data_IF_325233076158
#
_entry.id   IF_325233076158
#
_cell.length_a   1.000
_cell.length_b   1.000
_cell.length_c   1.000
_cell.angle_alpha   90.00
_cell.angle_beta   90.00
_cell.angle_gamma   90.00
#
_symmetry.space_group_name_H-M   'P 1'
#
loop_
_entity.id
_entity.type
_entity.pdbx_description
1 polymer ?
#
# COMPACT_ATOMS: atom_id res chain seq x y z
N UNK A 1 -9.22 23.47 24.13
CA UNK A 1 -8.52 22.70 23.66
C UNK A 1 -9.63 21.08 23.34
N UNK A 2 -10.19 21.37 21.61
CA UNK A 2 -10.66 19.97 21.53
C UNK A 2 -9.76 19.47 20.59
N UNK A 3 -9.47 18.20 21.25
CA UNK A 3 -8.83 17.45 20.29
C UNK A 3 -9.53 16.93 19.50
N UNK A 4 -9.58 17.34 18.35
CA UNK A 4 -10.12 16.80 16.93
C UNK A 4 -9.26 15.56 16.34
N UNK A 5 -10.04 14.74 16.83
CA UNK A 5 -9.42 12.90 16.96
C UNK A 5 -8.84 13.06 15.21
N UNK A 6 -8.09 12.85 14.80
CA UNK A 6 -7.41 12.41 13.04
C UNK A 6 -8.65 11.08 13.05
N UNK A 7 -9.06 11.47 12.03
CA UNK A 7 -10.38 11.30 11.57
C UNK A 7 -10.46 9.80 12.13
N UNK A 8 -11.59 9.63 12.77
CA UNK A 8 -12.89 8.67 12.92
C UNK A 8 -12.80 7.62 11.84
N UNK A 9 -11.78 6.88 11.02
CA UNK A 9 -12.15 5.95 10.13
C UNK A 9 -13.55 5.10 10.97
N UNK A 10 -14.60 5.64 10.48
CA UNK A 10 -15.96 4.94 10.76
C UNK A 10 -15.61 3.69 10.72
N UNK A 11 -15.52 2.95 12.03
CA UNK A 11 -15.05 1.32 11.33
C UNK A 11 -16.47 0.32 10.84
N UNK A 12 -17.54 0.90 11.36
CA UNK A 12 -18.40 0.64 10.38
C UNK A 12 -18.85 0.28 8.96
N UNK A 13 -17.62 1.62 8.34
CA UNK A 13 -17.64 0.91 6.64
C UNK A 13 -18.10 -0.52 6.85
N UNK A 14 -19.17 -0.51 5.43
CA UNK A 14 -19.36 -1.67 5.05
C UNK A 14 -18.70 -2.93 4.36
N UNK A 15 -18.37 -3.51 4.11
CA UNK A 15 -17.27 -3.77 2.81
C UNK A 15 -18.09 -3.44 1.55
N UNK A 16 -17.00 -3.36 0.63
CA UNK A 16 -17.32 -2.65 -0.65
C UNK A 16 -16.75 -4.18 -1.87
N UNK A 17 -17.99 -4.50 -2.23
CA UNK A 17 -17.51 -5.50 -3.13
C UNK A 17 -17.13 -4.95 -4.20
N UNK A 18 -16.59 -3.46 -4.58
CA UNK A 18 -15.79 -2.79 -5.45
C UNK A 18 -14.75 -2.91 -5.19
N UNK A 19 -13.63 -2.66 -4.05
CA UNK A 19 -12.90 -2.68 -3.31
C UNK A 19 -12.21 -4.37 -3.27
N UNK A 20 -13.34 -5.31 -3.26
CA UNK A 20 -12.65 -6.58 -3.21
C UNK A 20 -12.49 -7.01 -4.92
N UNK A 21 -13.78 -6.46 -5.55
CA UNK A 21 -13.21 -6.35 -6.94
C UNK A 21 -11.81 -6.33 -7.57
N UNK A 22 -11.48 -4.82 -7.41
CA UNK A 22 -10.25 -3.89 -7.48
C UNK A 22 -9.10 -5.05 -6.90
N UNK A 23 -9.18 -5.12 -5.89
CA UNK A 23 -8.23 -6.42 -5.35
C UNK A 23 -7.75 -7.53 -6.07
N UNK A 24 -8.82 -8.50 -6.72
CA UNK A 24 -8.70 -8.98 -7.30
C UNK A 24 -8.29 -8.71 -8.44
N UNK A 25 -8.75 -7.93 -9.70
CA UNK A 25 -8.49 -7.44 -11.06
C UNK A 25 -6.95 -6.69 -10.65
N UNK A 26 -6.03 -5.83 -9.56
CA UNK A 26 -5.41 -5.47 -9.68
C UNK A 26 -4.03 -6.58 -8.94
N UNK A 27 -4.43 -7.66 -8.58
CA UNK A 27 -3.24 -8.77 -8.19
C UNK A 27 -3.34 -9.80 -9.61
N UNK A 28 -4.33 -9.92 -10.90
CA UNK A 28 -4.46 -10.62 -12.05
C UNK A 28 -3.40 -9.51 -12.50
N UNK A 29 -3.73 -8.32 -12.95
CA UNK A 29 -2.87 -7.55 -13.76
C UNK A 29 -1.35 -7.31 -13.25
N UNK A 30 -1.25 -7.17 -11.88
CA UNK A 30 0.15 -7.66 -11.03
C UNK A 30 0.55 -8.68 -11.77
N UNK A 31 0.08 -9.99 -11.39
CA UNK A 31 0.86 -11.08 -12.11
C UNK A 31 1.45 -11.03 -13.20
N UNK A 32 -0.14 -10.59 -14.32
CA UNK A 32 0.41 -10.55 -15.74
C UNK A 32 1.48 -9.76 -15.70
N UNK A 33 1.85 -8.71 -14.95
CA UNK A 33 3.34 -7.54 -15.47
C UNK A 33 4.50 -8.33 -15.21
N UNK A 34 4.42 -9.31 -13.99
CA UNK A 34 5.27 -10.26 -13.41
C UNK A 34 5.57 -11.17 -14.76
N UNK A 35 4.79 -11.90 -15.11
CA UNK A 35 4.56 -12.59 -16.11
C UNK A 35 5.53 -12.58 -17.61
N UNK A 36 4.95 -10.74 -17.86
CA UNK A 36 5.72 -9.92 -18.45
C UNK A 36 7.00 -9.63 -18.57
N UNK A 37 7.74 -9.57 -17.32
CA UNK A 37 9.30 -9.30 -16.85
C UNK A 37 8.96 -7.99 -16.13
N UNK A 38 7.78 -7.70 -15.72
CA UNK A 38 8.16 -6.23 -15.43
C UNK A 38 8.04 -6.71 -13.95
N UNK A 39 9.20 -7.02 -13.29
CA UNK A 39 9.65 -7.50 -11.67
C UNK A 39 9.61 -6.64 -10.32
N UNK A 40 9.81 -5.27 -11.17
CA UNK A 40 9.98 -4.20 -10.26
C UNK A 40 8.90 -3.87 -9.81
N UNK A 41 7.04 -4.05 -10.79
CA UNK A 41 5.93 -4.00 -10.11
C UNK A 41 6.01 -4.63 -8.64
N UNK A 42 6.06 -5.86 -8.60
CA UNK A 42 6.19 -6.83 -7.64
C UNK A 42 6.98 -6.55 -6.14
N UNK A 43 7.77 -5.98 -7.08
CA UNK A 43 9.20 -5.72 -5.39
C UNK A 43 8.73 -4.23 -4.95
N UNK A 44 8.02 -3.05 -5.66
CA UNK A 44 7.60 -1.98 -5.32
C UNK A 44 5.96 -2.30 -4.39
N UNK A 45 4.80 -2.94 -5.16
CA UNK A 45 3.75 -3.53 -4.19
C UNK A 45 3.75 -4.24 -3.06
N UNK A 46 4.86 -4.97 -3.01
CA UNK A 46 5.38 -5.50 -1.81
C UNK A 46 5.73 -4.89 -0.45
N UNK A 47 6.93 -4.05 -1.08
CA UNK A 47 7.48 -3.55 0.09
C UNK A 47 6.55 -1.69 0.58
N UNK A 48 5.73 -1.55 -0.65
CA UNK A 48 5.02 -0.09 -0.36
C UNK A 48 3.65 -0.33 0.66
N UNK A 49 3.16 -1.79 0.24
CA UNK A 49 1.85 -2.32 1.09
C UNK A 49 2.83 -3.14 2.61
N UNK A 50 3.52 -2.98 2.33
CA UNK A 50 4.01 -3.07 3.89
C UNK A 50 3.82 -1.84 5.01
N UNK A 51 5.00 -0.92 4.68
CA UNK A 51 4.83 0.26 4.89
C UNK A 51 3.10 0.58 5.41
N UNK A 52 2.75 0.83 4.29
CA UNK A 52 1.46 1.13 4.25
C UNK A 52 0.61 0.84 5.15
N UNK A 53 0.76 -0.53 5.58
CA UNK A 53 0.13 -1.20 6.99
C UNK A 53 0.66 -1.21 7.98
N UNK A 54 1.82 -0.83 8.03
CA UNK A 54 2.61 -0.36 9.67
C UNK A 54 2.15 0.87 9.85
N UNK A 55 0.91 1.86 9.01
CA UNK A 55 0.51 2.72 9.64
C UNK A 55 -0.14 2.88 10.99
N UNK A 56 0.35 4.16 11.90
CA UNK A 56 -0.76 4.50 13.24
C UNK A 56 -1.01 5.56 12.95
N UNK A 57 -2.05 5.66 14.31
CA UNK A 57 -2.84 7.29 14.12
C UNK A 57 -1.56 7.96 14.60
N UNK A 58 -0.47 7.99 15.29
CA UNK A 58 0.26 8.63 15.32
C UNK A 58 1.23 9.23 14.09
N UNK A 59 1.35 7.82 13.75
CA UNK A 59 2.45 8.37 12.16
C UNK A 59 1.34 9.32 11.27
N UNK A 60 0.23 9.25 10.97
CA UNK A 60 -0.80 9.60 9.96
C UNK A 60 -0.51 11.43 10.91
N UNK A 61 -0.52 11.81 12.23
CA UNK A 61 -0.92 12.97 12.46
C UNK A 61 0.60 13.61 12.61
N UNK A 62 1.72 12.84 12.44
CA UNK A 62 3.25 13.32 12.57
C UNK A 62 3.41 13.40 11.08
N UNK A 63 2.75 13.17 10.25
CA UNK A 63 3.02 13.43 8.71
C UNK A 63 2.12 14.25 8.17
N UNK A 64 0.86 14.94 8.86
CA UNK A 64 -0.13 16.01 8.58
C UNK A 64 0.79 17.34 9.43
N UNK A 65 1.46 16.80 10.38
CA UNK A 65 2.26 18.32 11.37
C UNK A 65 3.34 18.53 10.66
N UNK A 66 4.47 17.41 9.98
CA UNK A 66 5.36 17.94 8.74
C UNK A 66 4.73 18.61 7.54
N UNK A 67 3.84 17.94 6.91
CA UNK A 67 3.17 19.16 5.96
C UNK A 67 2.84 20.02 6.25
N UNK A 68 1.88 20.55 7.33
CA UNK A 68 1.90 21.80 7.85
C UNK A 68 2.92 22.73 8.02
N UNK A 69 3.59 21.96 8.94
CA UNK A 69 4.76 23.30 9.19
C UNK A 69 6.02 23.30 7.47
N UNK A 70 5.88 22.34 6.98
CA UNK A 70 6.62 22.55 5.63
C UNK A 70 5.81 23.74 4.68
N UNK A 71 4.87 23.40 4.89
CA UNK A 71 3.71 24.43 4.29
C UNK A 71 3.54 25.81 4.58
N UNK A 72 3.96 25.91 6.05
CA UNK A 72 3.51 27.24 6.93
C UNK A 72 5.24 28.19 6.66
N UNK A 73 5.80 27.38 6.55
CA UNK A 73 7.19 27.92 6.00
C UNK A 73 7.45 28.44 4.72
N UNK A 74 6.41 28.10 3.98
CA UNK A 74 6.68 28.41 2.61
C UNK A 74 5.25 29.63 2.81
N UNK A 75 4.60 29.78 3.25
CA UNK A 75 3.24 30.55 3.99
C UNK A 75 3.25 32.02 3.54
N UNK A 76 3.96 32.75 3.25
CA UNK A 76 3.39 34.35 3.24
C UNK A 76 3.35 34.92 1.82
N UNK A 77 3.21 34.22 0.66
CA UNK A 77 2.22 34.50 -0.79
C UNK A 77 0.76 34.34 -1.11
N UNK A 78 1.09 34.10 -2.08
CA UNK A 78 -0.72 33.58 -3.06
C UNK A 78 -0.33 32.51 -3.20
N UNK A 79 -1.62 31.47 -2.94
CA UNK A 79 -1.37 29.74 -2.92
C UNK A 79 -0.63 29.57 -4.58
N UNK A 80 -1.93 29.90 -5.72
CA UNK A 80 -2.01 30.03 -6.81
C UNK A 80 -0.57 29.67 -7.64
N UNK A 81 0.43 31.36 -6.74
CA UNK A 81 1.30 31.71 -7.29
C UNK A 81 2.88 30.61 -7.23
N UNK A 82 2.50 30.53 -5.62
CA UNK A 82 3.40 29.13 -4.86
C UNK A 82 2.97 27.37 -5.24
N UNK A 83 2.45 27.30 -5.83
CA UNK A 83 2.38 25.66 -6.23
C UNK A 83 2.67 26.07 -7.51
N UNK A 84 2.45 27.16 -8.18
CA UNK A 84 3.33 27.46 -9.77
C UNK A 84 4.91 27.17 -9.30
N UNK A 85 5.05 27.85 -8.67
CA UNK A 85 6.60 28.18 -7.59
C UNK A 85 7.02 26.77 -7.70
N UNK A 86 6.48 26.07 -6.57
CA UNK A 86 7.33 24.77 -5.74
C UNK A 86 6.88 23.55 -7.29
N UNK A 87 5.64 23.84 -8.31
CA UNK A 87 5.72 23.03 -9.25
C UNK A 87 7.00 23.53 -10.53
N UNK A 88 7.52 24.65 -10.72
CA UNK A 88 8.17 25.26 -11.33
C UNK A 88 9.91 24.50 -10.85
N UNK A 89 9.74 24.77 -10.07
CA UNK A 89 11.37 24.30 -8.96
C UNK A 89 11.49 22.88 -9.06
N UNK A 90 10.33 22.11 -8.53
CA UNK A 90 10.54 20.64 -8.91
C UNK A 90 10.88 20.34 -10.18
N UNK A 91 9.73 20.81 -11.29
CA UNK A 91 9.53 20.56 -12.69
C UNK A 91 11.17 20.90 -13.36
N UNK A 92 12.04 22.12 -12.18
CA UNK A 92 13.37 22.29 -13.25
C UNK A 92 14.44 21.33 -12.21
N UNK A 93 14.29 20.97 -11.45
CA UNK A 93 14.57 20.02 -10.24
C UNK A 93 14.72 18.69 -10.92
N UNK A 94 13.76 18.14 -11.30
CA UNK A 94 12.80 16.94 -12.45
C UNK A 94 13.69 17.07 -13.63
N UNK A 95 13.94 18.17 -14.31
CA UNK A 95 14.17 18.38 -15.67
C UNK A 95 15.88 18.41 -15.71
N UNK A 96 16.10 19.56 -15.02
CA UNK A 96 17.74 18.93 -14.52
C UNK A 96 18.28 17.69 -14.20
N UNK A 97 17.76 17.42 -13.51
CA UNK A 97 17.44 15.63 -13.01
C UNK A 97 17.93 14.38 -14.38
N UNK A 98 16.61 14.61 -14.74
CA UNK A 98 16.04 14.68 -16.30
C UNK A 98 17.10 14.50 -17.46
N UNK A 99 18.02 15.86 -17.53
CA UNK A 99 18.81 15.97 -18.39
C UNK A 99 20.25 15.67 -17.80
N UNK A 100 20.99 15.37 -16.46
CA UNK A 100 21.51 14.66 -15.53
C UNK A 100 21.53 12.83 -16.22
N UNK A 101 20.52 12.77 -16.06
CA UNK A 101 19.91 11.33 -16.03
C UNK A 101 19.61 10.77 -18.06
N UNK A 102 19.49 11.47 -18.78
CA UNK A 102 19.31 11.43 -20.08
C UNK A 102 20.86 11.71 -20.98
N UNK A 103 21.69 12.82 -20.50
CA UNK A 103 22.28 13.12 -21.05
C UNK A 103 23.62 11.85 -21.26
N UNK A 104 23.67 11.04 -20.12
CA UNK A 104 24.85 9.69 -20.07
C UNK A 104 24.08 8.97 -20.76
N UNK A 105 23.01 8.80 -21.38
CA UNK A 105 21.93 7.77 -22.08
C UNK A 105 22.50 7.61 -23.50
N UNK A 106 22.38 9.13 -23.69
CA UNK A 106 22.79 9.60 -24.93
C UNK A 106 23.99 9.70 -25.64
N UNK A 107 25.36 9.73 -24.64
CA UNK A 107 26.28 10.03 -24.62
C UNK A 107 27.14 8.16 -24.12
N UNK A 108 27.09 7.61 -25.13
CA UNK A 108 27.50 6.26 -24.44
C UNK A 108 28.96 6.00 -23.77
N UNK A 109 29.03 5.61 -22.80
CA UNK A 109 30.65 5.13 -22.00
C UNK A 109 30.35 4.91 -20.46
N UNK A 110 29.45 4.76 -19.41
CA UNK A 110 29.47 4.48 -18.30
C UNK A 110 27.83 3.78 -18.07
N UNK A 111 28.33 1.98 -17.81
CA UNK A 111 28.03 1.18 -17.12
C UNK A 111 26.28 1.13 -17.60
N UNK A 112 25.20 -0.34 -17.43
CA UNK A 112 24.17 -0.59 -17.38
C UNK A 112 23.52 -0.07 -16.04
N UNK A 113 24.28 -0.27 -15.13
CA UNK A 113 23.74 0.25 -13.81
C UNK A 113 23.06 1.96 -13.89
N UNK A 114 23.39 2.49 -14.60
CA UNK A 114 22.75 4.03 -14.57
C UNK A 114 21.10 3.95 -15.64
N UNK A 115 21.48 3.19 -16.99
CA UNK A 115 20.71 2.87 -17.85
C UNK A 115 19.34 2.81 -17.39
N UNK A 116 19.28 1.64 -15.99
CA UNK A 116 18.23 1.41 -15.86
C UNK A 116 17.40 1.86 -14.37
N UNK A 117 17.82 2.74 -13.60
CA UNK A 117 17.81 3.57 -12.41
C UNK A 117 16.27 4.50 -13.44
N UNK A 118 17.86 4.86 -14.79
CA UNK A 118 16.54 6.14 -15.83
C UNK A 118 15.62 4.95 -16.58
N UNK A 119 15.32 3.93 -16.42
CA UNK A 119 14.40 3.15 -16.98
C UNK A 119 13.31 2.80 -15.77
N UNK A 120 13.32 2.97 -15.31
CA UNK A 120 12.40 2.98 -14.26
C UNK A 120 11.72 4.24 -13.66
N UNK A 121 12.79 5.00 -13.49
CA UNK A 121 12.35 6.52 -13.22
C UNK A 121 11.89 7.36 -14.49
N UNK A 122 12.00 6.62 -15.83
CA UNK A 122 11.35 6.99 -17.25
C UNK A 122 10.25 5.92 -16.95
N UNK A 123 10.18 4.57 -16.81
CA UNK A 123 8.79 4.08 -16.94
C UNK A 123 7.83 5.13 -15.81
N UNK A 124 8.06 5.28 -14.54
CA UNK A 124 7.11 6.26 -13.67
C UNK A 124 7.05 7.07 -14.43
N UNK A 125 7.87 8.17 -14.81
CA UNK A 125 7.63 9.19 -15.51
C UNK A 125 7.37 9.35 -17.29
N UNK A 126 7.14 7.82 -17.83
CA UNK A 126 6.96 7.90 -18.99
C UNK A 126 5.15 7.93 -18.53
N UNK A 127 4.94 6.42 -17.62
CA UNK A 127 3.73 6.76 -17.66
C UNK A 127 3.05 7.89 -16.72
N UNK A 128 3.91 9.10 -16.64
CA UNK A 128 3.00 10.18 -15.73
C UNK A 128 3.16 11.32 -16.38
N UNK A 129 4.22 11.49 -17.60
CA UNK A 129 4.41 11.83 -18.95
C UNK A 129 3.14 11.59 -19.80
N UNK A 130 2.96 10.23 -20.18
CA UNK A 130 1.58 9.61 -20.75
C UNK A 130 0.20 10.06 -20.36
N UNK A 131 0.33 9.93 -18.98
CA UNK A 131 -1.01 10.63 -18.20
C UNK A 131 -1.22 11.91 -18.34
N UNK A 132 -0.35 12.75 -18.71
CA UNK A 132 -0.04 13.97 -18.42
C UNK A 132 -0.27 14.96 -19.88
N UNK A 133 0.47 14.30 -20.93
CA UNK A 133 0.63 14.20 -22.62
C UNK A 133 -0.92 14.06 -22.89
N UNK A 134 -1.80 12.67 -22.27
CA UNK A 134 -3.34 12.99 -22.52
C UNK A 134 -4.32 13.95 -21.85
N UNK A 135 -3.62 14.30 -20.67
CA UNK A 135 -4.33 15.39 -20.28
C UNK A 135 -4.06 16.46 -20.96
N UNK A 136 -2.89 16.75 -21.25
CA UNK A 136 -2.78 17.86 -22.38
C UNK A 136 -3.52 17.59 -23.53
N UNK A 137 -3.40 16.72 -23.85
CA UNK A 137 -4.07 16.46 -25.44
C UNK A 137 -6.11 16.18 -25.67
N UNK A 138 -6.20 16.02 -24.13
CA UNK A 138 -7.38 16.67 -24.08
C UNK A 138 -7.35 17.88 -23.61
N UNK A 139 -6.98 18.87 -22.96
CA UNK A 139 -7.20 20.04 -22.42
C UNK A 139 -7.21 21.38 -23.60
N UNK A 140 -5.85 20.98 -24.82
CA UNK A 140 -6.09 21.47 -26.13
C UNK A 140 -7.13 21.28 -27.03
N UNK A 141 -7.65 20.06 -26.50
CA UNK A 141 -8.68 19.61 -27.78
C UNK A 141 -9.77 20.60 -27.08
N UNK A 142 -10.20 20.66 -25.68
CA UNK A 142 -11.11 21.73 -24.98
C UNK A 142 -11.19 22.77 -25.12
N UNK A 143 -10.17 23.05 -24.79
CA UNK A 143 -9.64 24.72 -25.32
C UNK A 143 -9.60 25.00 -26.66
N UNK A 144 -9.56 24.57 -27.77
CA UNK A 144 -9.59 24.71 -29.84
C UNK A 144 -11.40 24.51 -29.36
N UNK A 145 -11.95 23.61 -28.90
CA UNK A 145 -13.83 23.63 -28.72
C UNK A 145 -14.16 24.79 -28.42
N UNK A 146 -13.40 25.67 -27.39
CA UNK A 146 -13.94 26.77 -26.64
C UNK A 146 -13.56 27.83 -27.45
N UNK A 147 -11.95 27.80 -28.40
CA UNK A 147 -12.21 29.13 -29.28
C UNK A 147 -12.70 28.98 -30.44
N UNK A 148 -12.85 28.12 -31.07
CA UNK A 148 -14.23 27.87 -32.48
C UNK A 148 -15.17 28.31 -32.46
N UNK A 149 -15.79 28.97 -31.14
CA UNK A 149 -17.25 29.91 -31.22
C UNK A 149 -16.87 30.46 -32.19
N UNK A 150 -17.76 30.92 -33.09
CA UNK A 150 -17.96 32.31 -33.98
C UNK A 150 -18.11 33.50 -33.20
N UNK A 151 -16.75 33.92 -33.69
CA UNK A 151 -16.85 35.20 -33.41
C UNK A 151 -18.04 36.12 -33.97
N UNK A 152 -18.64 36.99 -32.74
CA UNK A 152 -19.95 37.77 -32.87
C UNK A 152 -19.32 38.91 -33.95
N UNK A 153 -20.16 40.00 -34.45
CA UNK A 153 -19.88 40.43 -35.80
C UNK A 153 -18.95 41.43 -35.11
N UNK A 154 -18.82 42.63 -35.76
CA UNK A 154 -17.25 43.73 -35.61
C UNK A 154 -17.80 44.77 -34.81
N UNK A 155 -18.99 44.85 -34.12
CA UNK A 155 -18.94 46.44 -33.92
C UNK A 155 -18.55 46.65 -32.18
N UNK A 156 -17.43 45.58 -31.85
CA UNK A 156 -17.06 46.33 -30.32
C UNK A 156 -15.12 45.93 -30.02
N UNK A 157 -15.03 46.77 -29.64
CA UNK A 157 -13.30 47.56 -29.16
C UNK A 157 -12.42 45.76 -29.71
N UNK A 158 -11.15 46.33 -30.45
CA UNK A 158 -10.73 44.77 -30.56
C UNK A 158 -9.80 44.43 -29.35
N UNK A 159 -10.21 43.40 -29.43
CA UNK A 159 -10.63 42.08 -28.02
C UNK A 159 -8.81 42.05 -28.25
N UNK A 160 -8.22 42.07 -26.36
CA UNK A 160 -7.17 41.85 -26.18
C UNK A 160 -6.41 40.60 -26.46
N UNK A 161 -6.13 40.32 -27.86
CA UNK A 161 -5.76 39.37 -28.46
C UNK A 161 -4.12 39.49 -28.07
N UNK A 162 -3.72 39.72 -27.50
CA UNK A 162 -2.22 39.65 -26.85
C UNK A 162 -2.63 38.62 -25.96
N UNK A 163 -3.01 39.47 -24.82
CA UNK A 163 -3.58 38.50 -23.45
C UNK A 163 -4.08 36.88 -23.76
N UNK A 164 -4.83 36.87 -24.67
CA UNK A 164 -5.27 35.42 -25.27
C UNK A 164 -4.30 34.36 -25.53
N UNK A 165 -3.22 35.02 -26.28
CA UNK A 165 -2.10 34.55 -26.74
C UNK A 165 -1.34 33.95 -25.59
N UNK A 166 -0.60 35.00 -24.84
CA UNK A 166 -0.15 34.64 -24.07
C UNK A 166 -0.51 33.85 -23.13
N UNK A 167 -1.74 34.10 -23.01
CA UNK A 167 -2.50 33.01 -21.22
C UNK A 167 -2.12 31.54 -22.19
N UNK A 168 -2.81 31.59 -23.37
CA UNK A 168 -2.63 29.97 -23.89
C UNK A 168 -1.01 29.68 -24.05
N UNK A 169 0.08 30.16 -24.37
CA UNK A 169 1.57 30.13 -24.36
C UNK A 169 1.76 29.37 -23.03
N UNK A 170 1.20 30.02 -21.35
CA UNK A 170 1.28 30.11 -20.56
C UNK A 170 0.69 28.60 -20.30
N UNK A 171 -0.50 28.38 -20.48
CA UNK A 171 -1.22 27.06 -19.99
C UNK A 171 -0.48 25.59 -20.81
N UNK A 172 0.06 25.74 -22.32
CA UNK A 172 0.82 24.99 -23.03
C UNK A 172 1.84 24.33 -21.94
N UNK A 173 2.84 25.51 -21.99
CA UNK A 173 4.12 25.30 -20.64
C UNK A 173 3.77 24.65 -19.51
N UNK A 174 2.92 25.14 -19.03
CA UNK A 174 2.16 25.06 -17.52
C UNK A 174 1.95 23.16 -17.48
N UNK A 175 1.32 22.75 -18.59
CA UNK A 175 1.00 21.26 -19.19
C UNK A 175 1.95 20.38 -19.37
N UNK A 176 3.50 20.95 -20.06
CA UNK A 176 4.07 20.66 -20.57
C UNK A 176 4.96 20.25 -18.95
N UNK A 177 5.16 21.17 -18.15
CA UNK A 177 5.71 20.77 -16.89
C UNK A 177 4.82 19.75 -15.42
N UNK A 178 3.42 20.20 -15.66
CA UNK A 178 2.63 19.03 -15.27
C UNK A 178 3.30 17.79 -14.55
N UNK A 179 3.45 16.93 -15.37
CA UNK A 179 4.05 15.53 -14.89
C UNK A 179 5.12 15.65 -14.01
N UNK A 180 6.31 16.34 -14.33
CA UNK A 180 7.07 16.52 -13.28
C UNK A 180 6.89 16.92 -11.95
N UNK A 181 5.70 18.54 -12.07
CA UNK A 181 5.40 18.73 -10.92
C UNK A 181 4.73 17.78 -10.47
N UNK A 182 3.10 17.05 -10.95
CA UNK A 182 2.73 15.74 -10.09
C UNK A 182 3.54 14.68 -9.52
N UNK A 183 4.77 14.62 -9.95
CA UNK A 183 5.93 13.26 -9.80
C UNK A 183 6.53 14.04 -8.36
N UNK A 184 6.94 15.01 -8.54
CA UNK A 184 7.75 15.48 -7.25
C UNK A 184 6.68 15.75 -5.93
N UNK A 185 5.90 16.26 -6.65
CA UNK A 185 4.65 16.43 -5.40
C UNK A 185 4.08 15.22 -4.51
N UNK A 186 4.21 14.10 -5.67
CA UNK A 186 3.73 12.89 -4.87
C UNK A 186 4.91 12.06 -4.13
N UNK A 187 6.24 12.55 -4.69
CA UNK A 187 7.33 11.40 -4.11
C UNK A 187 7.79 12.29 -2.54
N UNK A 188 7.40 13.46 -2.60
CA UNK A 188 7.21 14.11 -1.26
C UNK A 188 6.14 13.41 -0.11
N UNK A 189 5.11 13.50 -0.43
CA UNK A 189 3.98 12.74 0.02
C UNK A 189 4.42 11.67 0.20
N UNK A 190 5.08 10.72 0.08
CA UNK A 190 5.12 9.24 -0.25
C UNK A 190 6.61 8.75 0.93
N UNK A 191 7.52 10.00 0.33
CA UNK A 191 8.49 10.18 1.29
C UNK A 191 7.96 10.37 2.95
N UNK A 192 7.66 11.45 2.80
CA UNK A 192 6.79 11.93 4.44
C UNK A 192 6.01 10.74 4.99
N UNK A 193 5.24 10.27 4.46
CA UNK A 193 4.25 9.09 4.46
C UNK A 193 5.36 8.06 4.94
N UNK A 194 6.29 7.70 4.16
CA UNK A 194 7.27 6.92 4.77
C UNK A 194 7.85 6.58 6.06
N UNK A 195 8.37 7.87 5.83
CA UNK A 195 9.09 8.42 7.99
C UNK A 195 8.57 8.58 8.64
N UNK A 196 7.22 9.38 8.42
CA UNK A 196 5.72 9.12 9.73
C UNK A 196 5.75 7.66 10.32
N UNK A 197 5.57 6.65 9.27
CA UNK A 197 5.33 5.20 9.81
C UNK A 197 6.43 4.81 10.53
N UNK A 198 7.93 4.95 9.89
CA UNK A 198 8.51 4.23 10.61
C UNK A 198 9.64 4.95 12.12
N UNK A 199 8.63 6.26 12.05
CA UNK A 199 9.55 6.84 13.13
C UNK A 199 8.00 5.90 14.31
N UNK A 200 7.40 5.68 13.87
CA UNK A 200 5.92 4.81 15.05
C UNK A 200 6.05 3.09 14.50
N UNK A 201 7.00 2.45 14.46
CA UNK A 201 6.71 1.09 13.63
C UNK A 201 5.99 0.54 14.79
N UNK A 202 6.06 0.35 16.16
CA UNK A 202 5.89 -0.08 17.33
C UNK A 202 4.17 0.05 17.17
N UNK A 203 3.90 0.82 16.97
CA UNK A 203 2.22 1.36 17.23
C UNK A 203 1.79 0.68 15.69
N UNK A 204 2.26 1.06 14.61
CA UNK A 204 1.97 0.44 13.26
C UNK A 204 1.64 -0.96 13.42
N UNK A 205 2.44 -1.83 14.07
CA UNK A 205 2.70 -3.40 14.31
C UNK A 205 0.87 -3.87 14.65
N UNK A 206 0.32 -3.28 15.84
CA UNK A 206 -0.59 -3.50 16.47
C UNK A 206 -1.85 -2.71 15.10
N UNK A 207 -1.43 -2.20 14.08
CA UNK A 207 -2.59 -1.65 13.16
C UNK A 207 -2.19 -2.50 11.56
N UNK A 208 -1.11 -3.21 11.91
CA UNK A 208 -1.43 -3.73 10.50
C UNK A 208 -1.88 -4.23 9.72
N UNK A 209 -3.17 -5.34 10.29
CA UNK A 209 -3.81 -6.51 9.72
C UNK A 209 -5.15 -5.48 9.81
N UNK A 210 -5.67 -4.53 10.28
CA UNK A 210 -6.67 -3.67 10.60
C UNK A 210 -6.36 -2.55 8.85
N UNK A 211 -5.09 -2.34 8.42
CA UNK A 211 -4.81 -0.97 7.48
C UNK A 211 -5.07 -1.71 6.22
N UNK A 212 -4.30 -3.20 6.37
CA UNK A 212 -4.92 -4.52 5.41
C UNK A 212 -6.48 -4.48 5.15
N UNK A 213 -7.13 -4.82 5.95
CA UNK A 213 -8.31 -4.85 5.91
C UNK A 213 -9.18 -4.06 5.15
N UNK A 214 -9.01 -2.70 5.55
CA UNK A 214 -9.17 -1.34 5.17
C UNK A 214 -9.20 -0.92 4.11
N UNK A 215 -7.47 -1.28 3.61
CA UNK A 215 -7.07 -0.72 2.07
C UNK A 215 -7.73 -2.08 1.59
N UNK A 216 -8.04 -3.57 1.34
CA UNK A 216 -8.06 -4.55 0.42
C UNK A 216 -10.07 -4.58 0.12
N UNK A 217 -10.87 -4.24 1.90
CA UNK A 217 -11.87 -4.64 1.56
C UNK A 217 -12.91 -3.65 2.11
N UNK A 218 -12.52 -2.48 2.32
CA UNK A 218 -13.08 -1.42 2.22
C UNK A 218 -12.86 0.03 1.44
N UNK A 219 -11.69 0.48 0.99
CA UNK A 219 -11.17 1.42 0.50
C UNK A 219 -11.48 0.98 -1.23
N UNK A 220 -12.29 1.70 -2.01
CA UNK A 220 -12.52 1.27 -3.46
C UNK A 220 -12.15 2.41 -4.21
N UNK A 221 -12.66 2.83 -5.64
CA UNK A 221 -12.10 3.73 -6.56
C UNK A 221 -13.25 5.03 -6.35
N UNK A 222 -14.22 4.82 -5.45
CA UNK A 222 -14.93 5.57 -5.30
C UNK A 222 -14.89 6.69 -3.96
N UNK A 223 -13.94 5.63 -3.50
CA UNK A 223 -13.42 6.29 -2.33
C UNK A 223 -12.55 7.45 -2.69
N UNK A 224 -12.38 8.59 -1.96
CA UNK A 224 -11.93 9.75 -2.39
C UNK A 224 -10.12 9.90 -2.90
N UNK A 225 -9.38 10.01 -3.15
CA UNK A 225 -7.89 9.72 -3.16
C UNK A 225 -7.47 10.81 -2.37
N UNK A 226 -6.43 10.24 -1.51
CA UNK A 226 -5.93 11.18 -0.49
C UNK A 226 -4.38 10.99 -0.68
N UNK A 227 -3.80 12.31 -0.86
CA UNK A 227 -2.27 12.28 -0.68
C UNK A 227 -1.51 12.29 0.38
N UNK A 228 -2.30 12.35 1.52
CA UNK A 228 -1.60 11.52 2.95
C UNK A 228 -3.53 11.32 3.73
N UNK A 229 -3.12 10.45 4.41
CA UNK A 229 -4.10 10.03 5.50
C UNK A 229 -4.14 10.62 6.16
N UNK A 230 -5.53 11.07 6.49
CA UNK A 230 -5.96 11.78 8.23
C UNK A 230 -5.83 13.13 7.88
N UNK A 231 -5.76 13.50 6.86
CA UNK A 231 -6.17 15.09 6.27
C UNK A 231 -7.32 15.64 6.94
N UNK A 232 -7.54 16.97 7.15
CA UNK A 232 -8.77 17.24 7.41
C UNK A 232 -9.32 17.53 6.21
N UNK A 233 -10.99 17.31 6.22
CA UNK A 233 -11.69 17.42 5.11
C UNK A 233 -11.42 19.08 4.35
N UNK A 234 -10.98 19.92 5.17
CA UNK A 234 -11.40 21.40 4.55
C UNK A 234 -9.63 21.52 4.61
N UNK A 235 -8.43 20.79 4.51
CA UNK A 235 -7.42 20.92 4.36
C UNK A 235 -7.11 21.09 2.77
N UNK A 236 -6.10 22.27 2.40
CA UNK A 236 -5.99 22.46 1.10
C UNK A 236 -5.26 21.35 0.35
N UNK A 237 -4.80 20.05 0.72
CA UNK A 237 -4.73 18.93 0.02
C UNK A 237 -5.18 18.07 -0.20
N UNK A 238 -6.73 18.38 0.42
CA UNK A 238 -8.02 17.44 0.06
C UNK A 238 -8.44 17.73 -0.66
N UNK A 239 -8.85 16.29 -2.06
CA UNK A 239 -9.40 16.27 -2.76
C UNK A 239 -10.59 16.73 -2.59
N UNK A 240 -11.68 16.94 -1.61
CA UNK A 240 -13.05 17.47 -1.77
C UNK A 240 -12.51 19.32 -1.96
N UNK A 241 -11.58 19.63 -1.28
CA UNK A 241 -11.43 21.00 -1.29
C UNK A 241 -10.60 21.72 -2.50
N UNK A 242 -9.96 20.74 -2.84
CA UNK A 242 -9.68 21.27 -4.80
C UNK A 242 -10.45 21.00 -5.55
N UNK A 243 -11.41 19.76 -5.31
CA UNK A 243 -12.24 19.94 -6.22
C UNK A 243 -13.82 20.70 -6.26
N UNK A 244 -14.00 21.14 -4.94
CA UNK A 244 -15.14 22.22 -4.34
C UNK A 244 -14.37 23.66 -5.24
N UNK A 245 -13.00 23.67 -5.10
CA UNK A 245 -12.14 24.78 -5.57
C UNK A 245 -12.45 24.65 -6.97
N UNK A 246 -12.16 23.72 -7.59
CA UNK A 246 -12.38 23.83 -9.23
C UNK A 246 -14.07 23.84 -9.77
N UNK A 247 -14.84 23.86 -8.50
CA UNK A 247 -16.38 23.89 -8.91
C UNK A 247 -16.63 25.26 -8.64
N UNK A 248 -16.12 26.26 -8.21
CA UNK A 248 -16.39 27.48 -7.88
C UNK A 248 -16.87 28.21 -9.63
N UNK A 249 -17.94 28.42 -9.81
CA UNK A 249 -18.31 29.80 -10.77
C UNK A 249 -17.67 30.40 -11.17
N UNK A 250 -17.21 31.28 -10.07
CA UNK A 250 -16.79 32.93 -10.24
C UNK A 250 -14.98 32.79 -10.96
N UNK A 251 -14.69 31.35 -10.91
CA UNK A 251 -13.25 31.80 -11.23
C UNK A 251 -12.88 31.70 -12.63
N UNK A 252 -11.84 32.26 -12.92
CA UNK A 252 -11.48 32.81 -14.29
C UNK A 252 -10.92 31.56 -14.86
N UNK A 253 -10.83 31.53 -16.45
CA UNK A 253 -10.52 30.20 -16.66
C UNK A 253 -9.04 29.82 -16.92
N UNK A 254 -8.65 30.95 -16.46
CA UNK A 254 -6.52 30.42 -15.93
C UNK A 254 -6.79 29.97 -14.28
N UNK A 255 -7.77 30.32 -13.16
CA UNK A 255 -7.79 29.49 -12.44
C UNK A 255 -8.34 28.37 -12.56
N UNK A 256 -9.50 27.71 -13.04
CA UNK A 256 -10.05 27.02 -13.21
C UNK A 256 -9.11 26.02 -13.60
N UNK A 257 -8.43 26.38 -14.86
CA UNK A 257 -7.62 25.48 -15.11
C UNK A 257 -6.58 25.08 -14.28
N UNK A 258 -6.10 25.79 -13.22
CA UNK A 258 -4.59 25.56 -12.47
C UNK A 258 -5.17 24.94 -11.05
N UNK A 259 -6.75 24.87 -11.30
CA UNK A 259 -7.25 23.72 -10.28
C UNK A 259 -7.27 22.96 -10.97
N UNK A 260 -7.80 22.57 -12.13
CA UNK A 260 -7.68 21.24 -12.92
C UNK A 260 -6.33 20.70 -12.65
N UNK A 261 -5.16 21.47 -12.67
CA UNK A 261 -3.99 20.82 -12.82
C UNK A 261 -3.07 19.91 -11.49
N UNK A 262 -3.84 21.00 -10.17
CA UNK A 262 -3.53 20.78 -9.13
C UNK A 262 -4.49 19.49 -8.84
N UNK A 263 -5.85 18.51 -9.35
CA UNK A 263 -6.38 17.51 -9.22
C UNK A 263 -5.67 16.50 -9.96
N UNK A 264 -4.88 16.80 -10.90
CA UNK A 264 -3.91 16.10 -11.57
C UNK A 264 -2.81 14.84 -10.85
N UNK A 265 -2.31 16.34 -9.54
CA UNK A 265 -1.87 15.68 -8.38
C UNK A 265 -2.58 14.07 -7.56
N UNK A 266 -3.68 14.18 -7.81
CA UNK A 266 -4.16 12.25 -7.26
C UNK A 266 -4.45 11.42 -8.19
N UNK A 267 -3.61 12.05 -9.05
CA UNK A 267 -4.30 10.82 -10.21
C UNK A 267 -2.92 9.55 -9.84
N UNK A 268 -1.63 10.05 -9.37
CA UNK A 268 -0.49 8.89 -9.05
C UNK A 268 -1.33 8.20 -7.84
N UNK A 269 -1.86 8.79 -6.45
CA UNK A 269 -2.39 8.31 -5.26
C UNK A 269 -3.18 7.37 -5.98
N UNK A 270 -4.33 7.44 -7.06
CA UNK A 270 -5.85 6.39 -7.71
C UNK A 270 -4.24 5.01 -8.24
N UNK A 271 -3.42 5.29 -9.17
CA UNK A 271 -2.73 4.35 -9.30
C UNK A 271 -1.93 3.45 -7.93
N UNK A 272 -1.24 4.32 -7.03
CA UNK A 272 -0.64 4.07 -5.94
C UNK A 272 -1.64 2.69 -5.46
N UNK A 273 -2.99 3.07 -5.23
CA UNK A 273 -3.62 1.91 -4.26
C UNK A 273 -4.26 1.10 -5.16
N UNK A 274 -4.49 1.22 -6.52
CA UNK A 274 -4.37 -0.27 -6.91
C UNK A 274 -3.13 -1.29 -7.51
N UNK A 275 -1.63 -0.24 -7.06
CA UNK A 275 -0.64 -0.94 -7.11
C UNK A 275 -0.67 -1.43 -5.68
N UNK A 276 -1.14 -1.04 -4.62
CA UNK A 276 -0.82 -1.67 -3.17
C UNK A 276 -1.74 -3.20 -3.34
N UNK A 277 -2.94 -3.17 -3.99
CA UNK A 277 -4.21 -3.77 -4.13
C UNK A 277 -3.09 -5.48 -4.71
N UNK A 278 -2.41 -4.92 -6.33
CA UNK A 278 -1.97 -6.23 -6.73
C UNK A 278 -1.20 -7.09 -6.05
N UNK A 279 -0.52 -6.54 -4.82
CA UNK A 279 0.25 -7.40 -3.56
C UNK A 279 -0.94 -8.07 -2.79
N UNK A 280 -2.10 -8.33 -2.88
CA UNK A 280 -3.37 -8.80 -2.35
C UNK A 280 -2.98 -10.56 -2.22
N UNK A 281 -2.34 -11.10 -3.44
CA UNK A 281 -1.98 -12.28 -3.46
C UNK A 281 -1.36 -12.52 -2.25
N UNK A 282 -0.34 -12.28 -1.85
CA UNK A 282 0.76 -12.61 -1.10
C UNK A 282 0.12 -12.32 0.61
N UNK A 283 -0.14 -11.19 0.69
CA UNK A 283 -0.57 -10.88 2.01
C UNK A 283 -2.17 -11.40 2.54
N UNK A 284 -3.23 -11.79 1.52
CA UNK A 284 -4.25 -12.55 1.49
C UNK A 284 -4.40 -13.56 2.79
N UNK A 285 -3.56 -14.37 2.36
CA UNK A 285 -3.39 -15.79 3.20
C UNK A 285 -3.00 -15.85 4.77
N UNK A 286 -1.96 -14.31 5.06
CA UNK A 286 -1.26 -14.66 5.97
C UNK A 286 -2.10 -13.74 6.38
N UNK A 287 -2.87 -12.55 6.24
CA UNK A 287 -3.66 -11.59 7.08
C UNK A 287 -5.47 -11.94 7.45
N UNK A 288 -5.89 -13.07 6.68
CA UNK A 288 -6.80 -13.72 6.94
C UNK A 288 -6.31 -15.03 8.36
N UNK A 289 -5.67 -15.55 7.99
CA UNK A 289 -4.86 -16.27 9.43
C UNK A 289 -4.55 -15.52 10.44
N UNK A 290 -4.17 -14.15 10.59
CA UNK A 290 -3.47 -13.30 11.32
C UNK A 290 -4.94 -12.27 12.42
N UNK A 291 -6.43 -12.41 11.58
CA UNK A 291 -7.35 -11.86 11.54
C UNK A 291 -7.86 -12.12 12.88
N UNK A 292 -7.71 -10.59 13.71
CA UNK A 292 -8.58 -10.87 15.18
C UNK A 292 -9.83 -11.18 15.23
N UNK A 293 -10.22 -12.36 16.18
CA UNK A 293 -11.29 -12.03 16.37
C UNK A 293 -12.08 -11.10 16.55
N UNK A 294 -12.99 -10.36 15.79
CA UNK A 294 -13.78 -9.18 15.50
C UNK A 294 -14.83 -9.20 16.89
N UNK A 295 -14.32 -8.21 18.15
CA UNK A 295 -14.82 -7.93 19.00
C UNK A 295 -13.92 -8.19 20.61
N UNK A 296 -12.82 -7.86 20.67
CA UNK A 296 -12.01 -7.33 21.38
C UNK A 296 -11.26 -5.90 21.14
N UNK A 297 -12.14 -5.10 21.90
CA UNK A 297 -12.11 -3.32 21.90
C UNK A 297 -10.96 -3.44 23.22
N UNK A 298 -10.32 -2.09 22.77
CA UNK A 298 -9.66 -1.16 23.86
C UNK A 298 -10.44 0.02 24.10
N UNK A 299 -10.83 -0.17 25.42
CA UNK A 299 -11.65 1.29 25.66
C UNK A 299 -10.75 2.79 26.21
N UNK A 300 -11.07 3.66 26.09
CA UNK A 300 -10.28 4.82 25.85
C UNK A 300 -9.15 4.87 27.13
N UNK A 301 -9.69 4.03 28.42
CA UNK A 301 -9.03 3.64 29.49
C UNK A 301 -8.25 2.31 29.34
N UNK A 302 -7.88 1.84 28.36
CA UNK A 302 -7.05 0.94 28.14
C UNK A 302 -7.60 -0.33 28.88
N UNK A 303 -9.03 -0.61 29.08
CA UNK A 303 -9.58 -1.89 29.49
C UNK A 303 -10.53 -2.53 28.26
N UNK A 304 -10.06 -3.72 28.21
CA UNK A 304 -10.39 -4.42 26.85
C UNK A 304 -12.20 -5.31 27.57
N UNK A 305 -13.05 -4.63 26.07
CA UNK A 305 -14.40 -4.64 26.14
C UNK A 305 -14.31 -6.20 24.80
N UNK A 306 -15.75 -6.82 25.47
CA UNK A 306 -15.59 -7.99 25.05
C UNK A 306 -17.10 -7.91 24.03
N UNK A 307 -16.79 -8.28 22.76
CA UNK A 307 -18.42 -8.51 22.13
C UNK A 307 -18.91 -9.77 21.93
N UNK A 308 -20.06 -9.94 22.95
CA UNK A 308 -20.50 -11.33 22.58
C UNK A 308 -20.81 -11.98 21.15
N UNK A 309 -20.82 -11.36 19.90
CA UNK A 309 -21.10 -11.74 18.29
C UNK A 309 -19.59 -12.26 17.91
N UNK A 310 -18.40 -12.50 18.89
CA UNK A 310 -16.92 -12.62 18.37
C UNK A 310 -17.12 -14.14 18.21
N UNK A 311 -15.94 -14.57 16.65
CA UNK A 311 -15.93 -15.31 16.60
C UNK A 311 -17.28 -16.19 15.28
N UNK A 312 -18.42 -15.59 15.22
CA UNK A 312 -19.55 -16.14 14.79
C UNK A 312 -19.99 -15.50 13.47
N UNK A 313 -19.37 -14.47 13.45
CA UNK A 313 -19.57 -13.62 11.93
C UNK A 313 -18.96 -14.18 10.64
N UNK A 314 -19.23 -14.48 9.10
CA UNK A 314 -18.74 -15.13 8.17
C UNK A 314 -17.55 -15.24 8.28
N UNK A 315 -16.75 -13.74 8.37
CA UNK A 315 -15.80 -13.48 8.36
C UNK A 315 -14.51 -13.90 9.04
N UNK A 316 -14.98 -14.27 10.56
CA UNK A 316 -14.30 -15.21 11.28
C UNK A 316 -14.06 -16.50 11.54
N UNK A 317 -15.14 -17.32 10.60
CA UNK A 317 -15.53 -18.76 10.31
C UNK A 317 -14.46 -18.75 8.76
N UNK A 318 -14.68 -17.78 7.68
CA UNK A 318 -13.73 -17.29 6.83
C UNK A 318 -12.25 -17.87 6.79
N UNK A 319 -11.71 -17.08 8.10
CA UNK A 319 -10.56 -16.63 8.32
C UNK A 319 -10.15 -17.88 9.40
N UNK A 320 -10.83 -18.62 9.88
CA UNK A 320 -10.70 -20.27 10.51
C UNK A 320 -10.68 -20.66 9.42
N UNK A 321 -11.48 -21.11 8.54
CA UNK A 321 -10.84 -21.91 7.13
C UNK A 321 -9.89 -21.91 6.65
N UNK A 322 -9.63 -20.63 6.30
CA UNK A 322 -8.37 -20.38 5.96
C UNK A 322 -7.08 -21.06 6.99
N UNK A 323 -7.18 -20.46 7.95
CA UNK A 323 -6.18 -21.06 9.01
C UNK A 323 -6.10 -23.02 9.15
N UNK A 324 -7.27 -23.03 8.95
CA UNK A 324 -7.36 -24.94 8.91
C UNK A 324 -6.41 -25.62 7.68
N UNK A 325 -6.96 -24.49 6.55
CA UNK A 325 -6.01 -25.28 5.36
C UNK A 325 -4.84 -25.07 5.23
N UNK A 326 -4.71 -23.74 6.13
CA UNK A 326 -2.73 -23.30 6.22
C UNK A 326 -2.47 -24.23 7.14
N UNK A 327 -3.06 -24.99 8.26
CA UNK A 327 -2.25 -26.19 9.15
C UNK A 327 -2.41 -27.11 8.40
N UNK A 328 -3.37 -27.85 8.07
CA UNK A 328 -3.22 -28.79 6.83
C UNK A 328 -2.03 -28.99 6.23
N UNK A 329 -1.85 -27.83 5.64
CA UNK A 329 -0.84 -27.63 4.53
C UNK A 329 0.73 -28.18 5.37
N UNK A 330 0.66 -27.45 6.37
CA UNK A 330 1.66 -27.29 7.35
C UNK A 330 2.25 -28.89 7.78
N UNK A 331 0.98 -29.02 8.05
CA UNK A 331 1.19 -31.06 8.66
C UNK A 331 1.38 -31.86 7.75
N UNK A 332 1.05 -31.67 6.38
CA UNK A 332 0.88 -32.21 5.45
C UNK A 332 3.22 -31.81 5.03
N UNK A 333 3.12 -30.89 5.40
CA UNK A 333 4.81 -30.78 4.76
C UNK A 333 5.86 -31.22 5.80
N UNK A 334 5.08 -30.82 6.73
CA UNK A 334 5.67 -31.86 8.25
C UNK A 334 5.65 -33.30 7.93
N UNK A 335 4.86 -33.98 7.76
CA UNK A 335 4.78 -35.13 7.73
C UNK A 335 5.54 -36.25 6.50
N UNK A 336 6.41 -36.89 6.56
CA UNK A 336 7.47 -37.99 5.63
C UNK A 336 7.06 -38.90 6.01
N UNK A 337 5.81 -39.27 4.62
CA UNK A 337 5.42 -40.94 4.50
C UNK A 337 6.33 -41.72 4.37
N UNK A 338 7.62 -41.16 3.65
CA UNK A 338 8.81 -42.28 3.91
C UNK A 338 9.56 -43.17 5.58
N UNK A 339 9.35 -41.68 6.03
CA UNK A 339 9.64 -42.13 7.89
C UNK A 339 8.80 -42.70 8.37
N UNK A 340 7.42 -42.42 8.33
CA UNK A 340 6.36 -43.34 8.71
C UNK A 340 6.35 -44.84 8.26
N UNK A 341 6.64 -45.15 7.31
CA UNK A 341 6.65 -46.40 6.34
C UNK A 341 7.80 -47.10 7.03
N UNK A 342 9.00 -46.10 7.04
CA UNK A 342 9.97 -47.37 7.27
C UNK A 342 9.90 -47.75 9.11
N UNK A 343 9.35 -46.68 10.24
CA UNK A 343 9.03 -46.84 11.35
C UNK A 343 7.79 -47.94 11.55
N UNK A 344 6.72 -47.51 10.91
CA UNK A 344 5.93 -49.09 10.48
C UNK A 344 5.94 -49.94 10.32
N UNK A 345 7.14 -50.82 9.25
CA UNK A 345 7.80 -51.63 9.18
C UNK A 345 8.95 -52.20 10.20
N UNK A 346 9.69 -51.32 10.72
CA UNK A 346 10.28 -51.75 11.73
C UNK A 346 9.52 -52.10 12.85
N UNK A 347 8.42 -51.64 13.20
CA UNK A 347 7.22 -52.01 14.55
C UNK A 347 7.04 -53.26 13.94
N UNK A 348 6.23 -53.28 12.68
CA UNK A 348 5.94 -54.64 12.64
C UNK A 348 6.97 -55.79 12.34
N UNK A 349 8.00 -55.72 12.19
CA UNK A 349 9.53 -56.71 12.16
C UNK A 349 9.52 -56.93 13.34
N UNK A 350 9.09 -56.27 14.70
CA UNK A 350 9.20 -56.33 15.92
C UNK A 350 8.68 -56.82 16.99
N UNK A 351 7.29 -57.18 16.10
CA UNK A 351 6.02 -57.17 16.87
C UNK A 351 5.88 -55.85 17.88
N UNK A 352 5.80 -54.96 17.53
CA UNK A 352 5.02 -53.66 18.63
C UNK A 352 3.72 -53.27 17.57
N UNK A 353 2.95 -52.60 18.51
CA UNK A 353 1.49 -52.01 17.71
C UNK A 353 1.48 -51.00 16.94
N UNK A 354 0.95 -51.35 16.23
CA UNK A 354 0.73 -50.11 15.38
C UNK A 354 -0.31 -48.68 15.67
N UNK A 355 0.23 -47.91 16.57
CA UNK A 355 0.20 -47.28 17.12
C UNK A 355 -0.05 -45.76 16.68
N UNK A 356 -0.54 -44.63 17.58
CA UNK A 356 -0.31 -43.39 17.34
C UNK A 356 0.77 -42.62 17.35
N UNK A 357 1.86 -43.15 18.43
CA UNK A 357 2.93 -42.84 18.28
C UNK A 357 4.15 -42.99 16.94
N UNK A 358 3.39 -44.10 16.07
CA UNK A 358 4.05 -44.22 15.12
C UNK A 358 3.53 -43.57 14.02
N UNK A 359 2.87 -42.64 13.89
CA UNK A 359 2.21 -41.28 13.13
C UNK A 359 3.36 -40.51 13.11
N UNK A 360 3.71 -40.55 15.01
CA UNK A 360 4.89 -39.31 15.07
C UNK A 360 6.21 -39.69 14.59
N UNK A 361 6.01 -40.91 14.41
CA UNK A 361 7.49 -41.24 13.57
C UNK A 361 8.05 -40.19 12.21
N UNK A 362 6.63 -40.33 11.34
CA UNK A 362 6.30 -39.32 10.18
C UNK A 362 6.76 -38.01 10.37
N UNK A 363 6.75 -37.74 11.52
CA UNK A 363 7.19 -35.92 11.40
C UNK A 363 8.85 -35.68 11.14
N UNK A 364 9.07 -34.98 9.96
CA UNK A 364 10.45 -35.07 9.87
C UNK A 364 10.41 -33.16 9.96
N UNK A 365 11.02 -32.33 10.83
CA UNK A 365 11.11 -31.47 10.87
C UNK A 365 12.11 -30.55 9.78
N UNK A 366 13.43 -31.42 9.20
CA UNK A 366 13.90 -31.04 8.86
C UNK A 366 13.76 -30.64 7.63
N UNK A 367 12.59 -30.91 6.94
CA UNK A 367 11.91 -31.08 5.74
C UNK A 367 11.04 -29.55 5.39
N UNK A 368 11.20 -28.98 6.77
CA UNK A 368 10.03 -27.91 6.77
C UNK A 368 11.21 -26.59 6.70
N UNK A 369 10.73 -25.80 5.47
CA UNK A 369 11.83 -24.59 5.52
C UNK A 369 11.20 -23.52 6.05
N UNK A 370 11.79 -22.27 6.46
CA UNK A 370 11.03 -20.87 7.64
C UNK A 370 10.04 -20.77 6.63
N UNK A 371 9.91 -20.90 5.35
CA UNK A 371 8.86 -20.14 4.31
C UNK A 371 7.59 -21.18 5.28
N UNK A 372 7.63 -22.69 5.45
CA UNK A 372 6.28 -22.89 5.80
C UNK A 372 5.98 -23.02 7.54
N UNK A 373 7.32 -23.13 8.11
CA UNK A 373 7.12 -23.35 9.38
C UNK A 373 6.23 -22.24 10.13
N UNK A 374 6.65 -20.76 9.91
CA UNK A 374 5.81 -19.43 10.02
C UNK A 374 5.05 -19.01 9.68
N UNK A 375 4.13 -19.22 8.98
CA UNK A 375 3.09 -19.46 8.85
C UNK A 375 2.24 -20.71 8.86
N UNK A 376 2.39 -21.83 9.21
CA UNK A 376 2.02 -22.98 9.61
C UNK A 376 1.99 -22.67 11.38
N UNK A 377 2.78 -22.29 11.79
CA UNK A 377 2.79 -21.46 13.41
C UNK A 377 1.79 -20.50 13.51
N UNK A 378 1.69 -19.65 12.67
CA UNK A 378 0.98 -18.98 12.60
C UNK A 378 -0.44 -18.96 12.74
N UNK A 379 -0.97 -20.30 11.88
CA UNK A 379 -2.19 -20.65 11.34
C UNK A 379 -2.83 -21.77 12.70
N UNK A 380 -1.74 -22.21 13.25
CA UNK A 380 -2.04 -23.05 14.63
C UNK A 380 -2.36 -22.19 15.45
N UNK A 381 -1.66 -21.43 15.21
CA UNK A 381 -2.03 -20.11 16.75
C UNK A 381 -3.54 -19.58 16.47
N UNK A 382 -3.96 -19.46 15.15
CA UNK A 382 -5.30 -18.58 14.67
C UNK A 382 -6.47 -19.58 15.11
N UNK A 383 -5.84 -21.14 14.97
CA UNK A 383 -7.00 -22.06 15.39
C UNK A 383 -7.22 -21.92 16.91
N UNK A 384 -6.35 -22.03 17.42
CA UNK A 384 -5.82 -21.90 19.28
C UNK A 384 -7.18 -20.63 19.77
N UNK A 385 -6.73 -19.18 19.31
CA UNK A 385 -7.04 -18.21 19.16
C UNK A 385 -8.82 -18.42 18.65
N UNK A 386 -8.84 -18.75 17.73
CA UNK A 386 -10.42 -18.94 17.10
C UNK A 386 -11.90 -19.81 18.33
N UNK A 387 -10.84 -21.42 18.75
CA UNK A 387 -11.96 -22.31 19.26
C UNK A 387 -12.06 -21.54 20.60
N UNK A 388 -10.82 -21.07 21.12
CA UNK A 388 -11.13 -20.39 22.35
C UNK A 388 -12.09 -19.14 22.62
N UNK A 389 -11.87 -18.10 21.42
CA UNK A 389 -12.54 -17.22 21.52
C UNK A 389 -14.46 -17.58 21.43
N UNK A 390 -14.00 -18.57 20.37
CA UNK A 390 -15.77 -19.65 20.53
C UNK A 390 -15.98 -19.60 21.75
N UNK A 391 -15.33 -20.99 22.57
CA UNK A 391 -15.88 -21.39 24.10
C UNK A 391 -15.61 -19.63 24.99
N UNK A 392 -15.06 -19.13 24.69
CA UNK A 392 -15.55 -17.81 25.21
C UNK A 392 -16.82 -17.06 25.26
N UNK A 393 -16.85 -16.81 24.00
CA UNK A 393 -18.76 -16.68 23.37
C UNK A 393 -19.45 -17.61 23.78
N UNK A 394 -19.64 -18.63 24.12
CA UNK A 394 -20.46 -19.90 24.34
C UNK A 394 -20.79 -19.96 25.67
N UNK A 395 -19.93 -19.70 26.43
CA UNK A 395 -19.73 -19.93 28.12
C UNK A 395 -20.63 -18.03 28.34
N UNK A 396 -20.08 -16.86 28.03
CA UNK A 396 -20.65 -15.81 28.19
C UNK A 396 -21.98 -15.47 27.85
N UNK A 397 -22.51 -16.07 26.49
CA UNK A 397 -24.33 -16.16 26.37
C UNK A 397 -25.26 -17.34 27.02
N UNK A 398 -24.53 -18.71 27.10
CA UNK A 398 -25.17 -19.52 27.75
C UNK A 398 -25.21 -19.19 29.67
N UNK A 399 -24.41 -19.01 29.96
CA UNK A 399 -23.82 -18.89 31.57
C UNK A 399 -24.13 -17.59 32.21
N UNK A 400 -24.00 -15.99 31.10
CA UNK A 400 -24.23 -14.98 31.50
C UNK A 400 -22.95 -14.52 32.32
N UNK A 401 -22.03 -15.20 32.24
CA UNK A 401 -20.43 -15.04 32.97
C UNK A 401 -19.63 -14.44 32.08
N UNK A 402 -19.56 -13.04 31.81
CA UNK A 402 -18.60 -12.03 31.56
C UNK A 402 -16.83 -12.54 31.65
N UNK A 403 -15.52 -13.04 30.74
CA UNK A 403 -14.81 -13.51 30.51
C UNK A 403 -14.01 -12.38 31.69
N UNK A 404 -13.40 -12.73 32.66
CA UNK A 404 -12.29 -12.45 33.14
C UNK A 404 -11.11 -11.53 32.23
N UNK A 405 -10.74 -10.18 33.03
CA UNK A 405 -9.73 -9.49 32.73
C UNK A 405 -8.89 -9.98 31.66
N UNK A 406 -8.04 -10.84 33.07
CA UNK A 406 -6.94 -11.99 32.56
C UNK A 406 -7.07 -12.83 31.36
N UNK A 407 -8.08 -13.36 31.13
CA UNK A 407 -8.76 -14.11 29.98
C UNK A 407 -8.79 -13.30 28.60
N UNK A 408 -9.27 -12.09 28.33
CA UNK A 408 -9.59 -10.64 27.77
C UNK A 408 -7.81 -10.43 27.18
N UNK A 409 -6.65 -10.29 28.11
CA UNK A 409 -5.32 -9.99 28.60
C UNK A 409 -4.96 -10.69 27.72
N UNK A 410 -5.23 -11.78 27.82
CA UNK A 410 -4.36 -13.38 27.63
C UNK A 410 -4.73 -13.39 25.58
N UNK A 411 -5.68 -13.66 25.64
CA UNK A 411 -6.53 -13.33 24.39
C UNK A 411 -5.88 -12.32 23.17
N UNK A 412 -5.92 -11.01 23.80
CA UNK A 412 -4.98 -10.45 23.57
C UNK A 412 -3.48 -10.23 22.89
N UNK A 413 -3.01 -10.47 23.88
CA UNK A 413 -1.52 -10.91 24.08
C UNK A 413 -1.26 -12.31 22.81
N UNK A 414 -1.98 -13.51 22.76
CA UNK A 414 -2.30 -14.03 21.80
C UNK A 414 -2.08 -13.90 20.36
N UNK A 415 -2.89 -12.69 20.47
CA UNK A 415 -3.41 -12.12 18.73
C UNK A 415 -2.49 -11.08 18.65
N UNK A 416 -1.97 -10.62 19.45
CA UNK A 416 -0.56 -9.65 19.20
C UNK A 416 1.06 -10.47 18.73
N UNK A 417 0.97 -11.28 19.35
CA UNK A 417 1.96 -12.93 19.10
C UNK A 417 1.89 -13.25 17.72
N UNK A 418 0.69 -13.19 17.24
CA UNK A 418 0.22 -13.91 15.91
C UNK A 418 0.17 -13.01 14.84
N UNK A 419 0.06 -11.33 14.77
CA UNK A 419 0.35 -10.44 14.33
C UNK A 419 1.61 -10.06 14.33
N UNK A 420 2.95 -10.35 14.92
CA UNK A 420 4.31 -10.69 15.06
C UNK A 420 4.71 -11.74 14.23
N UNK A 421 4.18 -12.60 14.78
CA UNK A 421 4.32 -13.95 13.18
C UNK A 421 4.07 -13.66 11.44
N UNK A 422 2.83 -13.10 11.63
CA UNK A 422 2.69 -12.65 10.17
C UNK A 422 3.45 -11.64 9.11
N UNK A 423 3.69 -10.93 10.35
CA UNK A 423 5.09 -9.48 10.34
C UNK A 423 6.41 -10.23 9.66
N UNK A 424 6.71 -11.45 10.60
CA UNK A 424 8.07 -11.82 10.26
C UNK A 424 7.80 -12.73 8.94
N UNK A 425 6.92 -13.70 9.15
CA UNK A 425 6.87 -14.00 7.31
C UNK A 425 6.90 -13.51 6.45
N UNK A 426 5.73 -12.40 6.49
CA UNK A 426 6.33 -11.10 5.23
C UNK A 426 7.42 -10.54 5.34
N UNK A 427 8.41 -10.48 6.45
CA UNK A 427 9.83 -10.08 6.00
C UNK A 427 11.03 -11.26 5.79
N UNK A 428 10.63 -12.15 6.39
CA UNK A 428 11.31 -13.41 5.91
C UNK A 428 10.93 -13.91 3.75
N UNK A 429 9.67 -13.34 3.85
CA UNK A 429 8.96 -13.76 2.17
C UNK A 429 9.87 -12.14 1.43
N UNK A 430 10.46 -11.14 2.02
CA UNK A 430 10.80 -10.00 1.66
C UNK A 430 12.35 -10.95 1.72
N UNK A 431 13.23 -10.90 2.17
CA UNK A 431 14.53 -11.35 2.18
C UNK A 431 14.78 -12.85 1.12
N UNK A 432 13.38 -13.60 1.18
CA UNK A 432 13.47 -14.46 0.19
C UNK A 432 13.39 -14.29 -1.14
N UNK A 433 12.61 -13.19 -1.30
CA UNK A 433 11.95 -12.51 -2.69
C UNK A 433 13.47 -11.86 -3.16
N UNK A 434 13.64 -10.86 -2.22
CA UNK A 434 15.18 -10.78 -2.37
C UNK A 434 16.51 -11.03 -2.61
N UNK A 435 16.59 -12.36 -1.88
CA UNK A 435 17.53 -13.26 -2.59
C UNK A 435 17.41 -13.75 -3.93
N UNK A 436 15.91 -14.76 -4.34
CA UNK A 436 15.45 -14.59 -5.73
C UNK A 436 15.99 -13.66 -6.23
N UNK A 437 15.68 -12.46 -6.60
CA UNK A 437 15.63 -11.67 -7.32
C UNK A 437 17.39 -11.28 -7.66
N UNK A 438 18.34 -11.19 -6.42
CA UNK A 438 19.83 -11.08 -6.17
C UNK A 438 20.19 -11.93 -7.00
N UNK A 439 19.90 -13.02 -7.13
CA UNK A 439 20.51 -14.47 -7.59
C UNK A 439 20.30 -14.57 -9.05
N UNK A 440 19.11 -13.75 -9.74
CA UNK A 440 18.72 -14.32 -10.79
C UNK A 440 19.12 -12.69 -11.40
N UNK A 441 19.72 -11.90 -10.97
CA UNK A 441 19.63 -10.39 -11.39
C UNK A 441 18.57 -9.68 -11.93
N UNK A 442 17.46 -9.69 -11.29
CA UNK A 442 16.28 -9.23 -11.40
C UNK A 442 15.81 -8.37 -10.57
N UNK A 443 16.80 -8.12 -9.60
CA UNK A 443 16.87 -6.62 -9.01
C UNK A 443 16.77 -5.67 -9.38
N UNK A 444 16.44 -4.12 -9.11
CA UNK A 444 17.27 -2.80 -9.28
C UNK A 444 18.14 -2.75 -9.63
N UNK A 445 19.44 -2.27 -9.43
CA UNK A 445 20.26 -2.11 -10.09
C UNK A 445 21.39 -1.32 -8.89
N UNK A 446 20.15 -0.63 -8.32
CA UNK A 446 20.46 0.62 -6.71
C UNK A 446 20.45 -0.58 -5.97
N UNK A 447 19.71 -1.45 -5.76
CA UNK A 447 19.33 -2.58 -4.81
C UNK A 447 20.34 -3.60 -4.58
N UNK A 448 20.33 -3.70 -6.00
CA UNK A 448 21.50 -4.65 -6.32
C UNK A 448 23.16 -4.28 -6.03
N UNK A 449 23.59 -2.81 -6.04
CA UNK A 449 24.80 -2.07 -5.64
C UNK A 449 24.90 -2.21 -4.44
N UNK A 450 23.78 -1.81 -3.66
CA UNK A 450 23.55 -1.84 -1.94
C UNK A 450 23.73 -3.15 -1.40
N UNK A 451 23.29 -4.16 -2.08
CA UNK A 451 23.40 -5.43 -2.01
C UNK A 451 24.91 -5.94 -1.93
N UNK A 452 25.14 -5.85 -3.28
CA UNK A 452 27.06 -5.70 -3.96
C UNK A 452 28.37 -5.46 -2.34
N UNK A 453 27.90 -4.18 -2.24
CA UNK A 453 28.80 -3.71 -1.50
C UNK A 453 28.26 -4.13 0.00
N UNK A 454 27.50 -4.66 0.17
CA UNK A 454 27.27 -5.19 1.72
C UNK A 454 27.74 -7.32 1.60
N UNK A 455 28.46 -7.64 0.29
CA UNK A 455 28.80 -8.79 0.03
C UNK A 455 27.84 -9.77 0.37
N UNK A 456 26.50 -9.86 0.14
CA UNK A 456 25.49 -10.79 0.22
C UNK A 456 25.16 -11.15 -1.17
N UNK A 457 25.35 -10.89 -2.60
CA UNK A 457 25.08 -11.66 -3.60
C UNK A 457 25.91 -10.49 -4.88
N UNK A 458 27.11 -11.59 -5.56
CA UNK A 458 27.65 -10.53 -6.83
C UNK A 458 26.71 -11.64 -7.45
N UNK A 459 26.10 -10.86 -8.48
CA UNK A 459 25.32 -11.47 -9.19
C UNK A 459 26.37 -11.68 -10.64
N UNK A 460 26.90 -13.23 -10.79
CA UNK A 460 27.12 -13.54 -12.41
C UNK A 460 26.06 -13.52 -13.11
N UNK A 461 25.84 -13.09 -13.99
CA UNK A 461 25.52 -13.31 -15.34
C UNK A 461 25.64 -14.68 -16.24
N UNK A 462 24.34 -15.32 -16.18
CA UNK A 462 24.30 -16.54 -16.90
C UNK A 462 24.91 -16.10 -18.04
#
# INVERSE_FOLDING_TARGET
>A
MVLYSAGKVCHKSPLSVLAMLEAIVGSVVGLMLVWSGVYWVLWTSLFLTFLVHLRSEKSIEDGVAIIDRSWARVSNSDISRRFALVSLASAIAIAVLWIFLLVPVILDGFGWIGSYLRFVLLGFVSLNITVASVVLVMSLVLVFLTEMRPVPPPNDKPPDTLRTRTMVIIMMAATVLLPGAVAGVTGCFVIIRATATLMHLRDGISCFLQNWATLMLKTDIATEPELLPGLPDDHMFSFATMLRDYRRAEKNLADRYGSLLALAVFIPSMFYRLMLKSSFWFYAPLMWAAAPPRGLERDIHGKLRWDPTLARTPIDIAAALVALVGAFFFFFRVWDYNAYQTAATWAKDNDFPAYWPLLAAGINPSRVDIWYLLPGIGALLSLAVFVWAMQISSRARLVRRFPSQRTLWCLYKLNAAKNVLSISTVVVGFCFLLFYFGSNCLLPSAIQSVLSALTLAECVPL
#
